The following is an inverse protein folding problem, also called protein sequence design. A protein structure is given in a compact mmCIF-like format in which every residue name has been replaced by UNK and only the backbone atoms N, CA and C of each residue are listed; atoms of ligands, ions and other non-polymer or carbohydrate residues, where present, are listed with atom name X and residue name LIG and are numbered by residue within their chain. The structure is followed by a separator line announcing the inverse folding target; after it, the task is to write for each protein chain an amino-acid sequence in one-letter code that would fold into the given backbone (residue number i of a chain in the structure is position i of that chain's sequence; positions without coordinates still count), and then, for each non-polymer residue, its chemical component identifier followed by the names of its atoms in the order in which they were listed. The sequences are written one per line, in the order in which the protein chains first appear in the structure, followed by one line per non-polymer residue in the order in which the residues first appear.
data_IF_504631270655
#
_entry.id   IF_504631270655
#
_cell.length_a   1.000
_cell.length_b   1.000
_cell.length_c   1.000
_cell.angle_alpha   90.00
_cell.angle_beta   90.00
_cell.angle_gamma   90.00
#
_symmetry.space_group_name_H-M   'P 1'
#
loop_
_entity.id
_entity.type
_entity.pdbx_description
1 polymer ?
#
# COMPACT_ATOMS: atom_id res chain seq x y z
N UNK A 1 15.84 8.92 -3.03
CA UNK A 1 14.30 8.66 -3.73
C UNK A 1 13.53 7.66 -2.89
N UNK A 2 12.04 8.72 -2.98
CA UNK A 2 11.05 8.30 -1.72
C UNK A 2 10.53 7.05 -2.71
N UNK A 3 9.83 6.44 -1.77
CA UNK A 3 9.22 5.12 -2.16
C UNK A 3 8.60 4.66 -2.93
N UNK A 4 8.45 4.41 -3.84
CA UNK A 4 7.14 4.56 -5.00
C UNK A 4 6.41 3.84 -4.26
N UNK A 5 5.05 4.39 -4.53
CA UNK A 5 3.49 3.31 -3.73
C UNK A 5 2.43 3.31 -5.11
N UNK A 6 2.68 1.78 -5.50
CA UNK A 6 1.30 1.83 -6.40
C UNK A 6 0.16 1.69 -5.84
N UNK A 7 -0.84 2.12 -6.52
CA UNK A 7 -2.04 2.54 -6.02
C UNK A 7 -3.33 1.80 -6.98
N UNK A 8 -3.61 0.76 -5.91
CA UNK A 8 -5.15 0.02 -7.08
C UNK A 8 -6.09 0.81 -7.15
N UNK A 9 -6.83 0.03 -8.68
CA UNK A 9 -7.66 1.49 -9.03
C UNK A 9 -9.02 1.44 -8.06
N UNK A 10 -9.34 0.61 -7.24
CA UNK A 10 -10.39 1.17 -5.87
C UNK A 10 -10.11 2.06 -5.42
N UNK A 11 -9.08 2.36 -4.70
CA UNK A 11 -8.28 3.63 -4.07
C UNK A 11 -7.97 4.52 -4.81
N UNK A 12 -8.00 4.70 -5.97
CA UNK A 12 -7.38 5.92 -7.31
C UNK A 12 -8.37 7.35 -6.54
N UNK A 13 -9.80 6.97 -6.21
CA UNK A 13 -10.31 7.87 -5.95
C UNK A 13 -9.66 8.51 -4.80
N UNK A 14 -9.50 8.27 -4.20
CA UNK A 14 -8.74 8.79 -2.79
C UNK A 14 -7.50 9.43 -3.06
N UNK A 15 -6.40 9.25 -4.32
CA UNK A 15 -5.35 9.43 -4.33
C UNK A 15 -5.22 10.18 -5.44
N UNK A 16 -6.87 11.30 -5.90
CA UNK A 16 -6.88 12.18 -6.99
C UNK A 16 -6.91 11.52 -8.60
N UNK A 17 -6.88 10.07 -8.71
CA UNK A 17 -6.90 9.14 -9.85
C UNK A 17 -5.42 8.81 -10.10
N UNK A 18 -4.42 8.91 -9.49
CA UNK A 18 -2.74 8.60 -9.51
C UNK A 18 -2.65 6.97 -9.57
N UNK A 19 -2.12 6.31 -10.43
CA UNK A 19 -1.53 4.97 -9.99
C UNK A 19 -0.60 5.20 -9.17
N UNK A 20 -0.01 6.04 -9.07
CA UNK A 20 1.64 6.27 -8.33
C UNK A 20 1.39 7.40 -7.40
N UNK A 21 2.20 7.22 -6.30
CA UNK A 21 2.09 8.38 -5.24
C UNK A 21 3.48 7.71 -4.75
N UNK A 22 4.42 8.79 -3.98
CA UNK A 22 5.22 9.01 -3.47
C UNK A 22 4.90 8.63 -1.61
N UNK A 23 6.12 8.05 -1.59
CA UNK A 23 6.15 8.01 0.24
C UNK A 23 7.56 7.88 1.14
N UNK A 24 7.49 8.29 2.62
CA UNK A 24 8.83 8.13 3.08
C UNK A 24 9.30 6.60 2.96
N UNK A 25 10.52 6.41 3.35
CA UNK A 25 10.86 5.10 3.79
C UNK A 25 10.73 4.71 5.02
N UNK A 26 10.62 3.69 5.51
CA UNK A 26 9.93 3.27 6.90
C UNK A 26 9.45 1.70 6.67
N UNK A 27 8.94 1.34 7.72
CA UNK A 27 7.76 0.34 7.77
C UNK A 27 6.12 0.67 6.82
N UNK A 28 6.15 -0.82 6.34
CA UNK A 28 5.15 -1.13 5.51
C UNK A 28 3.49 -0.58 6.10
N UNK A 29 3.66 -0.54 7.54
CA UNK A 29 2.54 0.61 8.26
C UNK A 29 2.59 1.76 8.46
N UNK A 30 4.00 2.38 8.82
CA UNK A 30 4.47 3.37 8.93
C UNK A 30 4.20 4.10 7.58
N UNK A 31 4.37 3.98 6.07
CA UNK A 31 3.86 4.30 4.86
C UNK A 31 2.27 4.37 4.61
N UNK A 32 1.97 3.18 4.96
CA UNK A 32 0.44 3.27 5.03
C UNK A 32 -0.30 4.48 5.75
N UNK A 33 0.14 4.61 6.89
CA UNK A 33 -0.02 5.92 8.32
C UNK A 33 0.38 7.19 7.41
N UNK A 34 1.63 7.61 6.28
CA UNK A 34 2.31 8.88 6.00
C UNK A 34 1.03 9.04 4.76
N UNK A 35 0.42 7.42 4.18
CA UNK A 35 -0.06 7.52 3.10
C UNK A 35 -1.60 8.53 3.55
N UNK A 36 -2.21 7.79 4.41
CA UNK A 36 -3.42 8.48 5.17
C UNK A 36 -3.33 10.42 5.23
N UNK A 37 -2.02 10.45 5.91
CA UNK A 37 -1.94 12.04 6.09
C UNK A 37 -2.03 12.60 4.97
N UNK A 38 -1.60 12.31 3.30
CA UNK A 38 -1.40 12.60 2.31
C UNK A 38 -2.81 12.52 1.89
N UNK A 39 -3.57 11.26 1.89
CA UNK A 39 -5.04 10.70 1.17
C UNK A 39 -5.97 10.72 2.40
N UNK A 40 -6.44 11.08 2.69
CA UNK A 40 -7.38 11.08 3.98
C UNK A 40 -8.36 9.82 3.87
N UNK A 41 -8.68 8.72 4.51
CA UNK A 41 -9.24 7.46 4.82
C UNK A 41 -8.37 6.33 3.57
N UNK A 42 -7.22 6.50 3.23
CA UNK A 42 -7.24 5.45 2.31
C UNK A 42 -6.39 4.32 3.79
N UNK A 43 -5.91 4.46 4.87
CA UNK A 43 -5.34 3.73 5.71
C UNK A 43 -6.42 3.27 6.21
N UNK A 44 -7.94 3.70 6.52
CA UNK A 44 -9.08 2.69 6.92
C UNK A 44 -9.63 1.52 5.92
N UNK A 45 -9.34 1.54 4.41
CA UNK A 45 -9.43 0.32 3.37
C UNK A 45 -8.04 -1.12 3.26
N UNK A 46 -6.85 0.13 4.01
CA UNK A 46 -6.00 -0.86 3.71
C UNK A 46 -5.62 -1.89 5.37
N UNK A 47 -5.75 -0.97 6.17
CA UNK A 47 -5.64 -1.12 7.24
C UNK A 47 -6.58 -1.10 8.32
N UNK A 48 -6.43 -2.02 9.59
CA UNK A 48 -6.73 -1.38 11.07
C UNK A 48 -6.46 -2.19 12.23
N UNK A 49 -6.47 -0.86 13.54
CA UNK A 49 -5.36 -1.13 14.21
C UNK A 49 -3.98 -1.31 13.93
N UNK A 50 -3.42 -0.32 12.94
CA UNK A 50 -1.80 -0.66 12.44
C UNK A 50 -1.63 -2.08 11.82
N UNK A 51 -2.90 -2.96 11.78
CA UNK A 51 -2.36 -4.14 11.01
C UNK A 51 -3.11 -4.20 9.43
N UNK A 52 -2.48 -4.92 8.29
CA UNK A 52 -2.95 -4.57 7.08
C UNK A 52 -4.03 -6.09 7.09
N UNK A 53 -5.25 -5.22 6.79
CA UNK A 53 -6.41 -6.06 6.76
C UNK A 53 -6.39 -6.95 5.75
N UNK A 54 -6.65 -8.77 6.19
CA UNK A 54 -6.42 -9.67 5.56
C UNK A 54 -7.15 -10.09 3.78
N UNK A 55 -7.75 -9.06 3.19
CA UNK A 55 -8.33 -8.65 2.64
C UNK A 55 -7.39 -7.90 1.22
N UNK A 56 -6.23 -7.38 1.75
CA UNK A 56 -5.21 -6.53 1.69
C UNK A 56 -4.33 -7.17 1.21
N UNK A 57 -3.69 -7.40 0.10
CA UNK A 57 -2.49 -8.13 -0.22
C UNK A 57 -1.09 -6.87 -0.57
N UNK A 58 0.07 -7.28 0.40
CA UNK A 58 1.03 -6.08 0.02
C UNK A 58 2.30 -6.41 -0.87
N UNK A 59 3.09 -5.54 -1.72
CA UNK A 59 3.73 -6.53 -1.86
C UNK A 59 5.15 -5.58 -2.03
N UNK A 60 6.73 -5.67 -1.43
CA UNK A 60 8.06 -5.09 -1.71
C UNK A 60 8.77 -5.63 -2.67
N UNK A 61 8.68 -5.02 -3.46
CA UNK A 61 9.66 -5.45 -4.73
C UNK A 61 9.51 -6.93 -5.30
N UNK A 62 7.97 -6.79 -5.27
CA UNK A 62 6.80 -8.12 -6.03
C UNK A 62 7.02 -9.31 -4.78
N UNK A 63 7.88 -9.19 -3.44
CA UNK A 63 7.48 -9.88 -2.68
C UNK A 63 6.36 -9.80 -1.54
N UNK A 64 5.60 -10.57 -1.40
CA UNK A 64 4.51 -10.75 -0.62
C UNK A 64 5.56 -10.47 1.03
N UNK A 65 4.55 -9.32 1.58
CA UNK A 65 5.23 -8.89 3.12
C UNK A 65 4.79 -9.74 4.07
N UNK A 66 3.79 -10.66 3.66
CA UNK A 66 3.44 -12.03 4.87
C UNK A 66 4.54 -12.99 5.08
N UNK A 67 5.42 -13.42 3.98
CA UNK A 67 7.07 -13.91 4.16
C UNK A 67 7.98 -13.19 4.41
N UNK A 68 7.91 -11.97 4.33
CA UNK A 68 8.67 -11.20 5.34
C UNK A 68 8.55 -11.06 6.83
N UNK A 69 8.12 -10.08 7.06
CA UNK A 69 7.77 -9.02 8.14
C UNK A 69 6.92 -8.62 9.06
N UNK A 70 5.94 -8.91 7.30
CA UNK A 70 4.17 -7.86 7.84
C UNK A 70 4.35 -6.70 7.42
N UNK A 71 3.59 -6.60 8.82
CA UNK A 71 3.38 -5.20 8.94
C UNK A 71 4.85 -4.08 9.06
N UNK A 72 5.90 -4.77 9.83
CA UNK A 72 7.46 -4.26 9.77
C UNK A 72 8.00 -4.12 8.91
N UNK A 73 7.55 -5.08 7.93
CA UNK A 73 8.65 -5.04 6.55
C UNK A 73 9.04 -3.71 6.34
N UNK A 74 10.30 -3.33 6.42
CA UNK A 74 10.95 -2.27 5.97
C UNK A 74 10.84 -1.89 4.28
N UNK A 75 10.85 -1.01 4.01
CA UNK A 75 10.83 -0.65 2.52
C UNK A 75 11.72 0.91 2.80
N UNK A 76 12.79 0.74 1.95
CA UNK A 76 14.12 1.36 1.90
C UNK A 76 13.61 2.11 0.43
N UNK A 77 14.88 3.27 0.37
CA UNK A 77 15.25 3.98 -0.63
C UNK A 77 15.35 3.37 -2.21
N UNK A 78 14.35 3.78 -3.10
CA UNK A 78 14.17 3.14 -4.21
C UNK A 78 13.45 1.65 -4.28
N UNK A 79 12.92 1.24 -3.43
CA UNK A 79 11.74 0.10 -3.07
C UNK A 79 10.36 0.70 -4.04
N UNK A 80 10.06 -0.45 -4.49
CA UNK A 80 8.26 -0.16 -4.82
C UNK A 80 7.42 -1.12 -3.71
N UNK A 81 6.49 -0.69 -3.19
CA UNK A 81 5.63 -1.28 -2.35
C UNK A 81 4.42 -1.21 -2.96
N UNK A 82 3.27 -2.31 -3.66
CA UNK A 82 2.20 -2.34 -4.34
C UNK A 82 1.32 -2.44 -3.62
N UNK A 83 0.43 -2.05 -3.37
CA UNK A 83 -0.98 -2.40 -2.93
C UNK A 83 -1.80 -3.28 -4.26
N UNK A 84 -2.27 -4.23 -3.38
CA UNK A 84 -3.15 -5.52 -4.12
C UNK A 84 -4.36 -5.67 -3.56
N UNK A 85 -5.61 -5.50 -3.56
CA UNK A 85 -6.58 -5.85 -2.77
C UNK A 85 -7.64 -6.78 -3.79
N UNK A 86 -7.15 -7.80 -2.66
CA UNK A 86 -8.03 -8.81 -2.71
C UNK A 86 -9.32 -9.54 -2.95
N UNK A 87 -9.58 -8.92 -4.12
CA UNK A 87 -11.11 -8.65 -4.86
C UNK A 87 -10.54 -10.22 -5.77
N UNK A 88 -11.34 -11.35 -5.92
CA UNK A 88 -11.09 -12.40 -6.58
C UNK A 88 -11.72 -11.59 -8.32
N UNK A 89 -11.29 -11.43 -9.00
CA UNK A 89 -11.54 -11.32 -10.40
C UNK A 89 -12.98 -9.85 -10.69
N UNK A 90 -12.63 -8.83 -10.60
CA UNK A 90 -13.01 -8.20 -11.05
C UNK A 90 -12.75 -7.26 -12.50
N UNK A 91 -13.38 -8.34 -13.36
CA UNK A 91 -14.29 -8.00 -14.97
C UNK A 91 -13.40 -6.89 -15.15
N UNK A 92 -12.34 -7.16 -16.66
CA UNK A 92 -11.87 -6.60 -17.06
C UNK A 92 -13.09 -6.06 -17.96
N UNK A 93 -13.01 -4.79 -17.96
CA UNK A 93 -14.06 -3.53 -18.96
C UNK A 93 -12.59 -3.21 -20.41
#
# INVERSE_FOLDING_TARGET
MPVKVRIPTPLQRLTGGKEEVEAKTGTVIEIVNDLDKQYPGIAERISENNKIRRFVNMYVNEEDIRFLQAEATVVKDGDELSIVPAIAGGISQ
#
